data_IF_586169277367
#
_entry.id   IF_586169277367
#
_cell.length_a   1.000
_cell.length_b   1.000
_cell.length_c   1.000
_cell.angle_alpha   90.00
_cell.angle_beta   90.00
_cell.angle_gamma   90.00
#
_symmetry.space_group_name_H-M   'P 1'
#
loop_
_entity.id
_entity.type
_entity.pdbx_description
1 polymer ?
#
# COMPACT_ATOMS: atom_id res chain seq x y z
N UNK A 1 27.07 -66.99 -7.98
CA UNK A 1 27.19 -66.93 -6.52
C UNK A 1 26.47 -65.66 -6.08
N UNK A 2 25.43 -65.61 -5.38
CA UNK A 2 24.47 -64.09 -4.94
C UNK A 2 25.57 -63.34 -3.73
N UNK A 3 26.01 -62.41 -3.95
CA UNK A 3 26.22 -61.27 -2.86
C UNK A 3 25.07 -60.47 -2.27
N UNK A 4 25.09 -60.67 -1.06
CA UNK A 4 23.90 -59.94 -0.56
C UNK A 4 23.63 -58.14 -0.14
N UNK A 5 22.94 -57.56 -0.30
CA UNK A 5 22.71 -56.34 0.31
C UNK A 5 22.54 -56.44 1.49
N UNK A 6 23.40 -55.50 2.28
CA UNK A 6 23.23 -55.64 3.94
C UNK A 6 22.24 -54.05 4.01
N UNK A 7 21.44 -54.27 4.59
CA UNK A 7 20.59 -52.77 5.12
C UNK A 7 20.96 -52.86 6.54
N UNK A 8 21.69 -51.83 7.04
CA UNK A 8 22.18 -51.57 8.43
C UNK A 8 20.94 -50.02 8.59
N UNK A 9 19.67 -50.60 9.53
CA UNK A 9 18.88 -49.41 10.57
C UNK A 9 19.51 -48.64 11.47
N UNK A 10 19.29 -47.61 11.36
CA UNK A 10 19.78 -46.33 12.64
C UNK A 10 18.62 -46.08 12.77
N UNK A 11 18.41 -46.47 14.49
CA UNK A 11 17.79 -45.78 15.21
C UNK A 11 18.24 -44.51 15.89
N UNK A 12 17.47 -43.61 15.44
CA UNK A 12 17.28 -42.33 16.38
C UNK A 12 16.39 -42.27 17.38
N UNK A 13 16.89 -41.86 18.65
CA UNK A 13 15.98 -41.51 19.64
C UNK A 13 15.97 -40.71 19.85
N UNK A 14 14.38 -39.81 19.87
CA UNK A 14 13.79 -39.20 19.90
C UNK A 14 13.70 -38.54 21.74
N UNK A 15 14.29 -37.95 22.68
CA UNK A 15 14.21 -37.63 24.12
C UNK A 15 12.79 -36.63 23.37
N UNK A 16 11.65 -36.30 24.70
CA UNK A 16 10.54 -35.72 24.55
C UNK A 16 10.89 -34.49 25.27
N UNK A 17 9.36 -33.42 24.36
CA UNK A 17 8.92 -32.48 24.81
C UNK A 17 9.86 -31.68 25.80
N UNK A 18 10.07 -29.65 25.49
CA UNK A 18 9.44 -29.04 26.12
C UNK A 18 8.50 -27.82 25.37
N UNK A 19 7.35 -27.70 25.62
CA UNK A 19 6.36 -26.24 25.05
C UNK A 19 6.62 -25.33 25.50
N UNK A 20 7.35 -24.16 25.11
CA UNK A 20 7.60 -22.74 24.65
C UNK A 20 6.34 -22.43 24.93
N UNK A 21 6.19 -21.31 26.00
CA UNK A 21 4.35 -20.56 26.14
C UNK A 21 4.02 -19.74 24.93
N UNK A 22 2.59 -20.29 24.79
CA UNK A 22 1.91 -19.78 23.63
C UNK A 22 0.92 -18.67 24.02
N UNK A 23 0.79 -17.45 23.96
CA UNK A 23 -0.08 -16.18 24.49
C UNK A 23 -1.66 -16.68 23.73
N UNK A 24 -1.91 -17.42 23.41
CA UNK A 24 -2.84 -17.91 22.83
C UNK A 24 -3.89 -18.80 23.90
N UNK A 25 -4.93 -18.63 24.16
CA UNK A 25 -5.82 -19.48 25.19
C UNK A 25 -6.18 -20.97 24.52
N UNK A 26 -6.50 -21.94 25.88
CA UNK A 26 -6.32 -23.07 25.93
C UNK A 26 -7.28 -23.75 24.88
N UNK A 27 -7.09 -24.21 23.43
CA UNK A 27 -8.32 -24.44 22.44
C UNK A 27 -8.40 -25.96 23.28
N UNK A 28 -10.28 -26.07 22.89
CA UNK A 28 -10.92 -27.17 23.92
C UNK A 28 -10.91 -28.24 22.48
N UNK A 29 -10.49 -29.44 22.20
CA UNK A 29 -11.08 -30.19 21.49
C UNK A 29 -11.93 -30.94 21.82
N UNK A 30 -12.88 -31.14 20.86
CA UNK A 30 -14.27 -32.21 21.60
C UNK A 30 -13.82 -33.46 21.25
N UNK A 31 -14.16 -34.15 22.50
CA UNK A 31 -14.32 -35.69 22.33
C UNK A 31 -15.43 -36.37 21.49
N UNK A 32 -15.62 -37.55 20.23
CA UNK A 32 -16.79 -37.40 19.55
C UNK A 32 -17.44 -38.67 20.56
N UNK A 33 -18.96 -38.08 21.10
CA UNK A 33 -19.89 -38.95 21.20
C UNK A 33 -20.43 -40.00 20.51
N UNK A 34 -20.63 -41.45 20.73
CA UNK A 34 -21.24 -42.21 19.98
C UNK A 34 -22.88 -42.30 20.47
N UNK A 35 -23.54 -41.55 19.90
CA UNK A 35 -25.27 -41.32 19.06
C UNK A 35 -25.94 -40.09 19.26
N UNK A 36 -26.12 -40.12 18.17
CA UNK A 36 -26.66 -38.90 17.42
C UNK A 36 -28.17 -38.58 17.85
N UNK A 37 -28.34 -37.32 18.72
CA UNK A 37 -29.15 -36.98 18.86
C UNK A 37 -29.24 -35.53 18.39
N UNK A 38 -29.75 -34.67 17.89
CA UNK A 38 -29.37 -33.27 18.03
C UNK A 38 -30.59 -32.59 19.02
N UNK A 39 -30.08 -32.09 19.93
CA UNK A 39 -31.18 -31.16 21.24
C UNK A 39 -30.57 -29.73 21.37
N UNK A 40 -31.46 -28.86 20.48
CA UNK A 40 -31.24 -27.55 21.15
C UNK A 40 -31.95 -27.30 22.74
N UNK A 41 -30.72 -26.50 23.05
CA UNK A 41 -31.14 -26.11 24.82
C UNK A 41 -31.36 -24.66 24.55
N UNK A 42 -32.71 -24.34 25.05
CA UNK A 42 -33.20 -22.79 25.18
C UNK A 42 -32.84 -22.43 26.82
N UNK A 43 -31.71 -22.08 26.70
CA UNK A 43 -32.07 -21.21 28.33
C UNK A 43 -33.21 -20.06 28.92
N UNK A 44 -34.10 -20.12 29.63
CA UNK A 44 -34.57 -19.09 30.07
C UNK A 44 -35.05 -19.39 31.62
N UNK A 45 -34.61 -18.55 32.37
CA UNK A 45 -34.69 -18.61 33.73
C UNK A 45 -35.12 -17.18 34.36
N UNK A 46 -36.43 -17.51 34.51
CA UNK A 46 -37.59 -16.36 35.34
C UNK A 46 -37.53 -16.43 36.54
N UNK A 47 -37.13 -15.02 36.76
CA UNK A 47 -37.62 -13.84 38.48
C UNK A 47 -38.90 -14.01 38.31
N UNK A 48 -39.68 -14.05 39.88
CA UNK A 48 -40.62 -13.68 40.12
C UNK A 48 -40.54 -12.41 40.65
N UNK A 49 -41.40 -11.18 40.19
CA UNK A 49 -41.34 -10.16 40.93
C UNK A 49 -42.86 -9.60 41.13
N UNK A 50 -43.11 -9.36 42.13
CA UNK A 50 -44.66 -9.48 42.66
C UNK A 50 -44.94 -8.06 42.48
N UNK A 51 -46.42 -7.67 41.42
CA UNK A 51 -47.34 -6.34 40.65
C UNK A 51 -47.46 -5.51 41.75
N UNK A 52 -46.47 -4.25 42.07
CA UNK A 52 -47.39 -2.97 42.59
C UNK A 52 -47.07 -1.80 41.83
N UNK A 53 -48.03 -1.83 40.76
CA UNK A 53 -48.25 -0.57 40.18
C UNK A 53 -48.28 0.83 40.92
N UNK A 54 -47.22 1.63 40.81
CA UNK A 54 -47.33 3.23 40.84
C UNK A 54 -47.60 3.77 39.64
N UNK A 55 -47.91 4.52 39.20
CA UNK A 55 -48.31 5.67 37.73
C UNK A 55 -47.48 6.75 37.81
N UNK A 56 -46.14 6.57 38.09
CA UNK A 56 -45.45 7.87 37.67
C UNK A 56 -45.68 8.66 36.38
N UNK A 57 -45.73 9.76 35.85
CA UNK A 57 -45.95 10.10 35.03
C UNK A 57 -44.31 10.58 34.66
N UNK A 58 -43.63 10.05 34.09
CA UNK A 58 -42.32 10.23 33.46
C UNK A 58 -43.23 11.60 31.51
N UNK A 59 -42.11 12.82 32.27
CA UNK A 59 -42.23 13.77 31.28
C UNK A 59 -40.86 13.51 30.54
N UNK A 60 -41.46 13.29 29.26
CA UNK A 60 -40.24 13.25 28.14
C UNK A 60 -39.70 14.33 27.73
N UNK A 61 -38.50 14.34 28.05
CA UNK A 61 -37.36 15.74 27.86
C UNK A 61 -37.47 15.57 26.40
N UNK A 62 -37.56 17.62 26.22
CA UNK A 62 -37.21 17.67 25.53
C UNK A 62 -35.99 18.10 24.76
N UNK A 63 -35.37 16.88 23.58
CA UNK A 63 -33.97 17.81 23.19
C UNK A 63 -34.32 18.94 22.37
N UNK A 64 -33.85 20.09 22.64
CA UNK A 64 -33.53 21.60 21.80
C UNK A 64 -31.89 20.87 21.26
N UNK A 65 -32.28 20.21 19.78
CA UNK A 65 -30.88 20.29 19.34
C UNK A 65 -30.28 21.66 18.89
N UNK A 66 -29.67 22.24 19.44
CA UNK A 66 -28.60 23.15 19.85
C UNK A 66 -27.52 23.03 18.41
N UNK A 67 -28.08 23.64 17.80
CA UNK A 67 -26.84 23.19 16.12
C UNK A 67 -25.74 23.89 16.53
N UNK A 68 -24.42 23.35 16.90
CA UNK A 68 -23.02 23.82 17.02
C UNK A 68 -22.89 23.89 15.61
N UNK A 69 -22.30 25.12 15.12
CA UNK A 69 -21.97 25.26 13.50
C UNK A 69 -20.78 24.38 13.26
N UNK A 70 -20.71 23.78 12.51
CA UNK A 70 -19.39 22.53 12.27
C UNK A 70 -18.08 24.08 11.85
N UNK A 71 -17.30 23.79 12.52
CA UNK A 71 -15.98 24.49 12.34
C UNK A 71 -15.56 24.60 11.04
N UNK A 72 -15.43 25.85 10.42
CA UNK A 72 -15.54 26.28 9.07
C UNK A 72 -13.92 26.24 9.19
N UNK A 73 -13.58 24.98 8.18
CA UNK A 73 -12.44 24.73 7.83
C UNK A 73 -11.58 25.70 7.01
N UNK A 74 -10.70 26.01 7.72
CA UNK A 74 -9.87 27.44 7.18
C UNK A 74 -8.95 26.88 6.03
N UNK A 75 -8.77 26.94 4.72
CA UNK A 75 -8.90 26.60 3.25
C UNK A 75 -7.01 27.29 3.93
N UNK A 76 -5.69 26.63 4.19
CA UNK A 76 -4.45 26.91 4.41
C UNK A 76 -4.22 26.52 2.49
N UNK A 77 -3.61 27.60 2.10
CA UNK A 77 -3.27 27.43 0.76
C UNK A 77 -1.68 26.48 0.92
N UNK A 78 -1.94 25.13 0.49
CA UNK A 78 -0.51 24.89 0.37
C UNK A 78 0.47 25.47 -0.22
N UNK A 79 1.33 25.75 0.08
CA UNK A 79 2.27 26.55 -0.93
C UNK A 79 2.55 25.26 -2.36
N UNK A 80 2.87 25.86 -3.36
CA UNK A 80 3.01 24.97 -4.99
C UNK A 80 4.42 25.39 -4.88
N UNK A 81 5.21 23.81 -5.25
CA UNK A 81 6.78 23.74 -5.36
C UNK A 81 7.02 25.17 -6.68
N UNK A 82 7.87 25.85 -5.99
CA UNK A 82 8.47 27.05 -6.55
C UNK A 82 8.97 26.27 -8.01
N UNK A 83 8.31 26.82 -8.99
CA UNK A 83 8.83 26.97 -10.44
C UNK A 83 8.61 25.37 -10.97
N UNK A 84 7.87 24.52 -10.66
CA UNK A 84 7.46 23.14 -11.18
C UNK A 84 5.82 23.00 -12.06
N UNK A 85 5.82 22.98 -13.09
CA UNK A 85 4.83 23.03 -14.14
C UNK A 85 4.47 21.73 -14.52
N UNK A 86 3.66 21.33 -12.88
CA UNK A 86 3.25 20.06 -12.54
C UNK A 86 1.49 19.81 -12.93
N UNK A 87 1.32 18.97 -13.94
CA UNK A 87 -0.21 19.55 -14.05
C UNK A 87 -0.86 17.90 -14.01
N UNK A 88 -0.01 16.51 -13.65
CA UNK A 88 -0.26 15.24 -13.82
C UNK A 88 0.75 14.63 -13.07
N UNK A 89 0.47 13.79 -12.21
CA UNK A 89 0.94 13.07 -11.83
C UNK A 89 1.08 11.38 -11.88
N UNK A 90 2.08 10.58 -12.36
CA UNK A 90 1.55 8.97 -12.30
C UNK A 90 2.64 8.26 -10.92
N UNK A 91 1.93 7.64 -10.39
CA UNK A 91 2.70 7.14 -9.28
C UNK A 91 2.93 5.53 -9.74
N UNK A 92 4.24 5.07 -9.99
CA UNK A 92 4.39 3.91 -10.17
C UNK A 92 5.10 3.26 -9.34
N UNK A 93 4.13 1.57 -8.82
CA UNK A 93 4.42 0.65 -7.61
C UNK A 93 5.09 -0.57 -8.51
N UNK A 94 6.19 -0.67 -8.46
CA UNK A 94 6.78 -1.81 -8.92
C UNK A 94 6.39 -3.08 -7.55
N UNK A 95 5.69 -3.72 -7.44
CA UNK A 95 5.37 -4.49 -6.36
C UNK A 95 6.45 -6.02 -5.65
N UNK A 96 7.01 -5.52 -4.53
CA UNK A 96 8.32 -6.31 -4.05
C UNK A 96 9.32 -6.09 -4.67
N UNK A 97 10.21 -4.92 -5.31
CA UNK A 97 11.33 -4.75 -6.21
C UNK A 97 11.73 -3.87 -4.58
N UNK A 98 13.39 -5.01 -4.60
CA UNK A 98 14.25 -4.40 -4.00
C UNK A 98 15.19 -3.49 -4.34
N UNK A 99 15.49 -2.64 -3.78
CA UNK A 99 16.56 -1.30 -4.28
C UNK A 99 17.43 -1.63 -5.10
N UNK A 100 18.16 -3.15 -4.47
CA UNK A 100 19.61 -3.54 -4.58
C UNK A 100 18.93 -4.59 -6.09
N UNK A 101 17.56 -4.86 -6.70
CA UNK A 101 17.24 -5.21 -7.86
C UNK A 101 18.31 -4.90 -9.02
N UNK A 102 17.73 -3.25 -8.68
CA UNK A 102 17.67 -1.98 -9.94
C UNK A 102 19.10 -2.10 -10.59
N UNK A 103 20.17 -2.18 -9.60
CA UNK A 103 21.85 -1.98 -10.36
C UNK A 103 21.84 -3.52 -10.94
N UNK A 104 21.28 -4.58 -10.36
CA UNK A 104 21.26 -6.06 -10.78
C UNK A 104 20.57 -6.21 -11.59
N UNK A 105 19.52 -6.06 -12.30
CA UNK A 105 18.81 -5.88 -13.33
C UNK A 105 18.96 -4.75 -14.06
N UNK A 106 19.55 -5.04 -15.40
CA UNK A 106 19.43 -3.98 -16.01
C UNK A 106 18.12 -3.18 -16.61
N UNK A 107 17.16 -1.87 -15.85
CA UNK A 107 16.12 -1.46 -15.67
C UNK A 107 16.68 0.28 -16.40
N UNK A 108 16.98 0.04 -17.54
CA UNK A 108 17.52 1.44 -18.27
C UNK A 108 16.88 2.58 -18.06
N UNK A 109 15.56 2.31 -18.22
CA UNK A 109 14.46 3.67 -17.68
C UNK A 109 14.58 3.54 -16.49
N UNK A 110 14.02 3.21 -15.85
CA UNK A 110 14.37 3.75 -14.62
C UNK A 110 15.26 3.98 -13.66
N UNK A 111 16.58 3.66 -14.58
CA UNK A 111 17.92 4.00 -13.74
C UNK A 111 17.91 5.42 -14.67
N UNK A 112 17.14 5.36 -15.55
CA UNK A 112 17.92 7.45 -16.06
C UNK A 112 16.82 7.99 -15.22
N UNK A 113 15.38 7.83 -15.04
CA UNK A 113 14.59 8.69 -14.15
C UNK A 113 15.61 9.06 -12.84
N UNK A 114 16.02 7.48 -12.02
CA UNK A 114 16.56 8.35 -10.73
C UNK A 114 17.84 8.90 -11.03
N UNK A 115 18.69 8.54 -12.01
CA UNK A 115 19.71 8.94 -12.35
C UNK A 115 19.47 10.55 -12.74
N UNK A 116 18.94 11.07 -13.56
CA UNK A 116 18.68 12.64 -13.62
C UNK A 116 17.17 13.25 -12.44
N UNK A 117 17.11 12.36 -11.41
CA UNK A 117 15.80 13.08 -11.14
C UNK A 117 16.39 13.09 -9.43
N UNK A 118 15.28 12.75 -8.68
CA UNK A 118 15.76 12.94 -7.31
C UNK A 118 15.47 11.06 -6.55
N UNK A 119 15.94 11.08 -5.66
CA UNK A 119 15.93 9.52 -5.19
C UNK A 119 16.46 9.21 -3.88
N UNK A 120 15.72 8.14 -3.01
CA UNK A 120 16.22 7.86 -2.22
C UNK A 120 16.60 6.36 -2.21
N UNK A 121 17.55 5.96 -2.17
CA UNK A 121 17.99 4.25 -2.92
C UNK A 121 17.83 3.17 -1.60
N UNK A 122 18.50 3.81 -0.16
CA UNK A 122 18.36 2.75 1.11
C UNK A 122 17.71 3.58 1.87
N UNK A 123 17.31 4.81 2.05
CA UNK A 123 16.30 5.90 3.40
C UNK A 123 15.21 5.61 3.42
N UNK A 124 14.59 4.78 2.55
CA UNK A 124 13.44 5.12 2.08
C UNK A 124 12.70 3.13 2.79
N UNK A 125 11.26 3.32 3.95
CA UNK A 125 11.02 1.90 4.64
C UNK A 125 9.48 1.68 4.13
N UNK A 126 9.00 0.79 3.86
CA UNK A 126 7.71 0.17 4.32
C UNK A 126 6.91 0.34 5.25
N UNK A 127 5.93 0.09 5.98
CA UNK A 127 5.30 -0.02 7.46
C UNK A 127 5.63 -1.20 7.33
N UNK A 128 5.60 -1.34 9.22
CA UNK A 128 5.79 -2.19 9.96
C UNK A 128 5.48 -3.72 9.80
N UNK A 129 4.11 -3.80 8.49
CA UNK A 129 3.86 -4.82 7.75
C UNK A 129 4.06 -4.96 6.48
N UNK A 130 5.13 -5.29 6.63
CA UNK A 130 5.32 -5.38 4.45
C UNK A 130 4.30 -6.00 3.70
N UNK A 131 3.09 -5.65 3.83
CA UNK A 131 1.81 -6.74 2.71
C UNK A 131 1.54 -5.41 1.91
N UNK A 132 1.29 -6.00 0.30
CA UNK A 132 0.98 -5.27 -0.56
C UNK A 132 -0.33 -4.69 -0.30
N UNK A 133 -1.36 -4.85 0.26
CA UNK A 133 -2.92 -4.15 0.32
C UNK A 133 -2.42 -3.25 1.34
N UNK A 134 -1.72 -3.34 2.71
CA UNK A 134 -1.80 -2.24 3.68
C UNK A 134 -0.42 -1.51 3.56
N UNK A 135 0.26 -1.52 2.62
CA UNK A 135 1.54 -0.40 2.32
C UNK A 135 1.08 -0.08 1.25
N UNK A 136 0.20 -0.76 0.41
CA UNK A 136 -0.54 0.26 -0.63
C UNK A 136 -1.46 1.24 0.20
N UNK A 137 -1.98 1.12 0.43
CA UNK A 137 -2.92 1.80 1.05
C UNK A 137 -2.66 2.72 1.83
N UNK A 138 -1.41 2.84 2.23
CA UNK A 138 -0.54 3.70 3.46
C UNK A 138 0.23 4.64 1.79
N UNK A 139 0.89 3.96 0.94
CA UNK A 139 1.07 5.00 0.10
C UNK A 139 0.02 5.64 -0.58
N UNK A 140 -0.86 5.30 -0.78
CA UNK A 140 -1.60 6.11 -1.39
C UNK A 140 -2.76 7.00 -0.72
N UNK A 141 -2.82 7.12 1.01
CA UNK A 141 -3.77 7.91 1.55
C UNK A 141 -2.91 8.33 2.12
N UNK A 142 -1.47 8.44 2.72
CA UNK A 142 -0.57 9.21 3.20
C UNK A 142 -0.96 8.81 4.45
N UNK A 143 -1.71 8.10 5.16
CA UNK A 143 -1.97 7.71 6.73
C UNK A 143 -1.28 6.30 7.03
N UNK A 144 -1.00 5.57 8.07
CA UNK A 144 -0.71 4.84 9.17
C UNK A 144 -1.42 3.64 8.69
N UNK A 145 -1.29 2.41 9.46
CA UNK A 145 -2.45 1.07 8.96
C UNK A 145 -3.63 1.46 10.02
N UNK A 146 -3.77 1.83 11.38
CA UNK A 146 -4.26 2.03 11.99
C UNK A 146 -5.12 3.14 11.65
N UNK A 147 -5.02 4.21 10.86
CA UNK A 147 -6.24 5.12 10.71
C UNK A 147 -6.77 4.76 9.41
N UNK A 148 -5.74 4.39 8.07
CA UNK A 148 -6.92 3.79 7.11
C UNK A 148 -7.88 2.70 6.50
N UNK A 149 -7.26 1.52 7.76
CA UNK A 149 -8.25 0.50 8.61
C UNK A 149 -7.83 -0.80 7.32
N UNK A 150 -7.15 -0.86 6.34
CA UNK A 150 -6.37 -1.59 5.79
C UNK A 150 -5.14 -2.17 6.38
N UNK A 151 -5.39 -3.75 7.22
CA UNK A 151 -4.69 -4.23 7.94
C UNK A 151 -4.65 -5.63 7.59
N UNK A 152 -5.27 -5.99 6.43
CA UNK A 152 -5.44 -7.18 5.79
C UNK A 152 -4.40 -7.02 4.51
N UNK A 153 -3.99 -8.35 3.83
CA UNK A 153 -3.40 -8.32 2.56
C UNK A 153 -4.27 -9.65 1.99
N UNK A 154 -5.67 -8.93 2.26
CA UNK A 154 -6.90 -9.76 1.19
C UNK A 154 -8.16 -9.10 1.36
N UNK A 155 -8.95 -8.96 0.05
CA UNK A 155 -9.88 -7.83 -0.11
C UNK A 155 -11.18 -8.39 0.52
N UNK A 156 -12.32 -8.53 1.20
CA UNK A 156 -13.26 -8.97 1.29
C UNK A 156 -14.41 -7.56 0.93
N UNK A 157 -15.55 -7.62 0.22
CA UNK A 157 -16.10 -6.31 0.16
C UNK A 157 -16.78 -5.63 1.44
N UNK A 158 -17.16 -6.15 2.43
CA UNK A 158 -17.31 -6.17 3.90
C UNK A 158 -16.54 -5.33 4.30
N UNK A 159 -15.26 -5.41 4.01
CA UNK A 159 -14.06 -4.18 5.00
C UNK A 159 -13.97 -3.05 4.72
N UNK A 160 -14.85 -2.93 3.26
CA UNK A 160 -14.98 -1.55 2.48
C UNK A 160 -13.64 -0.98 2.10
N UNK A 161 -12.91 0.04 2.08
CA UNK A 161 -11.79 0.96 1.27
C UNK A 161 -11.14 1.10 2.43
N UNK A 162 -10.18 1.63 2.06
CA UNK A 162 -9.08 2.81 2.87
C UNK A 162 -9.69 3.63 3.05
N UNK A 163 -9.79 4.06 4.27
CA UNK A 163 -10.18 5.62 5.29
C UNK A 163 -9.11 6.87 5.09
N UNK A 164 -10.48 7.76 5.57
CA UNK A 164 -9.47 8.92 5.67
C UNK A 164 -9.82 9.58 4.27
N UNK A 165 -8.68 10.62 3.89
CA UNK A 165 -8.87 11.47 2.65
C UNK A 165 -7.49 10.79 2.13
N UNK A 166 -7.33 10.19 0.72
CA UNK A 166 -6.68 9.82 -0.14
C UNK A 166 -6.45 10.24 -1.64
N UNK A 167 -5.46 10.51 -2.14
CA UNK A 167 -4.92 11.52 -3.66
C UNK A 167 -5.87 11.39 -4.38
N UNK A 168 -6.47 9.97 -4.49
CA UNK A 168 -7.67 9.94 -5.58
C UNK A 168 -8.82 10.87 -5.07
N UNK A 169 -9.16 10.55 -4.04
CA UNK A 169 -10.28 11.66 -3.60
C UNK A 169 -9.36 12.98 -3.76
N UNK A 170 -8.54 14.16 -3.43
CA UNK A 170 -8.05 14.96 -3.23
C UNK A 170 -8.02 15.15 -5.52
N UNK A 171 -7.46 14.26 -5.90
CA UNK A 171 -7.43 15.13 -7.61
C UNK A 171 -8.82 14.74 -8.20
N UNK A 172 -9.48 13.62 -7.96
CA UNK A 172 -10.86 14.07 -8.38
C UNK A 172 -11.89 15.29 -7.93
N UNK A 173 -11.48 15.70 -7.03
CA UNK A 173 -12.40 16.75 -6.31
C UNK A 173 -11.79 17.98 -6.79
N UNK A 174 -10.54 17.90 -7.32
CA UNK A 174 -10.33 19.27 -8.30
C UNK A 174 -10.49 19.07 -9.86
N UNK A 175 -11.52 18.24 -9.95
CA UNK A 175 -11.81 17.74 -11.32
C UNK A 175 -11.01 17.20 -12.04
N UNK A 176 -9.63 16.62 -11.60
CA UNK A 176 -9.22 15.68 -12.56
C UNK A 176 -9.48 14.51 -12.65
N UNK A 177 -9.28 13.48 -14.09
CA UNK A 177 -9.59 12.41 -14.53
C UNK A 177 -8.50 11.54 -13.57
N UNK A 178 -8.89 10.47 -12.86
CA UNK A 178 -8.41 9.31 -11.99
C UNK A 178 -8.49 8.10 -12.31
N UNK A 179 -7.11 7.63 -12.36
CA UNK A 179 -6.92 6.37 -12.88
C UNK A 179 -6.22 4.94 -11.99
N UNK A 180 -6.33 4.37 -12.16
CA UNK A 180 -6.16 3.14 -11.12
C UNK A 180 -5.80 1.99 -12.28
N UNK A 181 -4.81 1.23 -12.54
CA UNK A 181 -4.31 0.12 -13.29
C UNK A 181 -3.38 -0.85 -12.11
N UNK A 182 -4.27 -1.55 -12.14
CA UNK A 182 -3.16 -2.83 -10.74
C UNK A 182 -3.27 -4.54 -11.52
N UNK A 183 -2.41 -5.00 -10.82
CA UNK A 183 -2.11 -6.77 -11.02
C UNK A 183 -2.55 -7.39 -10.04
N UNK A 184 -3.60 -6.49 -9.20
CA UNK A 184 -4.19 -7.68 -8.18
C UNK A 184 -5.21 -7.00 -7.80
N UNK A 185 -6.16 -7.66 -7.77
CA UNK A 185 -7.63 -7.62 -7.91
C UNK A 185 -8.09 -6.83 -5.94
N UNK A 186 -7.62 -7.34 -5.16
CA UNK A 186 -7.05 -6.28 -3.87
C UNK A 186 -6.60 -5.35 -4.15
N UNK A 187 -6.42 -4.81 -4.87
CA UNK A 187 -5.85 -3.01 -5.06
C UNK A 187 -7.66 -2.49 -4.96
N UNK A 188 -8.40 -2.83 -5.31
CA UNK A 188 -9.64 -1.98 -5.47
C UNK A 188 -9.97 -1.48 -4.16
N UNK A 189 -9.60 -1.99 -3.02
CA UNK A 189 -9.73 -1.38 -1.83
C UNK A 189 -9.04 -0.18 -1.76
N UNK A 190 -8.01 0.02 -2.76
CA UNK A 190 -7.45 1.26 -2.14
C UNK A 190 -8.03 2.69 -2.06
N UNK A 191 -9.06 2.80 -2.67
CA UNK A 191 -9.24 4.15 -3.36
C UNK A 191 -10.67 3.56 -3.07
N UNK A 192 -11.94 5.03 -2.79
CA UNK A 192 -13.45 5.03 -2.90
C UNK A 192 -13.98 4.39 -4.70
N UNK A 193 -14.74 3.97 -5.19
CA UNK A 193 -15.22 3.94 -6.55
C UNK A 193 -15.46 5.26 -7.02
N UNK A 194 -16.36 6.21 -6.18
CA UNK A 194 -16.67 7.46 -6.47
C UNK A 194 -15.45 8.42 -6.70
N UNK A 195 -14.07 7.75 -6.64
CA UNK A 195 -13.04 8.79 -6.85
C UNK A 195 -12.30 8.31 -8.17
N UNK A 196 -12.56 7.27 -8.59
CA UNK A 196 -11.30 6.18 -9.20
C UNK A 196 -12.33 6.46 -10.19
N UNK A 197 -12.06 6.97 -11.35
CA UNK A 197 -12.57 6.99 -12.77
C UNK A 197 -12.78 6.18 -13.83
N UNK A 198 -11.89 5.77 -13.27
CA UNK A 198 -11.13 4.35 -14.38
C UNK A 198 -10.46 3.72 -13.13
N UNK A 199 -10.97 2.46 -12.53
CA UNK A 199 -10.53 1.14 -12.18
C UNK A 199 -10.34 0.06 -13.01
N UNK A 200 -8.74 -0.61 -13.40
CA UNK A 200 -8.58 -1.73 -14.37
C UNK A 200 -7.88 -2.84 -13.77
N UNK A 201 -8.02 -3.90 -14.26
CA UNK A 201 -7.15 -4.99 -13.63
C UNK A 201 -6.48 -5.86 -15.08
N UNK A 202 -5.04 -5.73 -14.87
CA UNK A 202 -4.49 -6.15 -16.12
C UNK A 202 -3.39 -7.27 -15.56
N UNK A 203 -3.78 -8.05 -15.39
CA UNK A 203 -2.12 -9.45 -15.37
C UNK A 203 -1.18 -9.45 -15.98
N UNK A 204 -0.09 -8.80 -15.68
CA UNK A 204 1.35 -9.24 -16.07
C UNK A 204 1.90 -8.16 -16.56
N UNK A 205 2.98 -7.78 -16.83
CA UNK A 205 3.39 -6.70 -17.84
C UNK A 205 2.87 -6.37 -19.17
N UNK A 206 2.27 -6.99 -20.29
CA UNK A 206 1.91 -7.34 -21.39
C UNK A 206 0.81 -6.40 -21.13
N UNK A 207 -0.19 -7.34 -20.27
CA UNK A 207 -1.67 -6.49 -20.00
C UNK A 207 -1.67 -5.25 -19.28
N UNK A 208 -0.21 -4.92 -18.46
CA UNK A 208 -0.55 -3.86 -17.81
C UNK A 208 0.15 -2.84 -19.26
N UNK A 209 0.84 -2.90 -20.38
CA UNK A 209 0.89 -2.52 -21.08
C UNK A 209 -0.27 -1.79 -22.19
N UNK A 210 -0.59 -3.42 -22.84
CA UNK A 210 -2.05 -2.52 -23.44
C UNK A 210 -2.86 -1.77 -22.54
N UNK A 211 -3.17 -1.75 -21.63
CA UNK A 211 -4.02 -1.06 -20.71
C UNK A 211 -3.81 0.13 -20.36
N UNK A 212 -2.75 0.56 -19.83
CA UNK A 212 -1.88 2.07 -19.86
C UNK A 212 -2.18 2.60 -20.85
N UNK A 213 -1.45 2.54 -22.07
CA UNK A 213 -1.13 3.09 -22.91
C UNK A 213 -2.65 4.39 -23.96
N UNK A 214 -3.31 3.45 -24.00
CA UNK A 214 -4.37 4.06 -24.04
C UNK A 214 -4.91 5.12 -23.57
N UNK A 215 -4.34 5.26 -22.11
CA UNK A 215 -5.01 5.86 -21.10
C UNK A 215 -3.92 7.43 -21.51
N UNK A 216 -2.71 7.13 -21.50
CA UNK A 216 -1.45 8.34 -21.31
C UNK A 216 -2.00 8.85 -22.76
N UNK A 217 -2.29 8.30 -24.07
CA UNK A 217 -3.19 9.24 -25.07
C UNK A 217 -3.87 10.09 -25.07
N UNK A 218 -4.79 10.10 -24.06
CA UNK A 218 -5.69 10.83 -23.49
C UNK A 218 -5.38 11.99 -22.82
N UNK A 219 -5.95 13.05 -21.86
CA UNK A 219 -5.48 13.85 -20.90
C UNK A 219 -6.16 13.16 -19.51
N UNK A 220 -5.11 13.21 -18.45
CA UNK A 220 -5.37 12.63 -17.07
C UNK A 220 -4.43 13.46 -16.22
N UNK A 221 -5.12 13.57 -14.87
CA UNK A 221 -4.17 14.53 -13.88
C UNK A 221 -3.36 13.87 -12.98
N UNK A 222 -4.30 12.05 -12.33
CA UNK A 222 -3.57 11.20 -11.53
C UNK A 222 -3.68 9.68 -11.77
N UNK A 223 -2.83 8.98 -11.84
CA UNK A 223 -2.81 7.93 -12.55
C UNK A 223 -2.13 7.09 -11.69
N UNK A 224 -2.39 5.69 -11.34
CA UNK A 224 -1.51 4.68 -10.58
C UNK A 224 -1.28 3.53 -11.07
N UNK A 225 -0.21 3.32 -11.32
CA UNK A 225 0.18 1.53 -12.14
C UNK A 225 0.96 0.81 -11.03
N UNK A 226 0.36 -0.52 -11.09
CA UNK A 226 0.70 -1.39 -10.54
C UNK A 226 1.43 -2.56 -11.13
N UNK A 227 2.65 -2.93 -11.13
CA UNK A 227 3.25 -3.71 -11.33
C UNK A 227 3.52 -5.11 -10.56
N UNK A 228 2.59 -6.39 -10.37
CA UNK A 228 2.38 -7.34 -9.66
C UNK A 228 4.07 -8.76 -9.61
N UNK A 229 4.50 -8.27 -11.05
CA UNK A 229 5.46 -9.21 -11.48
C UNK A 229 6.27 -9.30 -10.58
N UNK A 230 7.50 -8.47 -9.73
CA UNK A 230 8.06 -8.64 -9.30
C UNK A 230 7.73 -9.87 -7.85
N UNK A 231 7.10 -9.28 -7.46
CA UNK A 231 6.69 -10.06 -6.31
C UNK A 231 5.95 -11.49 -6.22
N UNK A 232 5.09 -11.82 -7.01
CA UNK A 232 5.30 -12.76 -8.01
C UNK A 232 5.97 -13.76 -8.53
N UNK A 233 7.02 -13.41 -8.85
CA UNK A 233 7.90 -14.14 -9.01
C UNK A 233 9.24 -14.08 -8.29
N UNK A 234 9.19 -13.52 -7.42
CA UNK A 234 9.55 -13.45 -5.66
C UNK A 234 9.09 -14.59 -5.07
N UNK A 235 8.19 -14.62 -4.85
CA UNK A 235 7.21 -15.78 -3.84
C UNK A 235 7.28 -17.37 -4.77
N UNK A 236 7.44 -17.00 -6.53
CA UNK A 236 7.09 -18.18 -6.78
C UNK A 236 8.87 -19.28 -7.26
N UNK A 237 9.58 -18.15 -7.70
CA UNK A 237 11.37 -18.50 -7.95
C UNK A 237 12.17 -18.56 -6.59
N UNK A 238 12.17 -17.01 -5.96
CA UNK A 238 12.64 -16.39 -5.12
C UNK A 238 13.23 -15.05 -5.58
N UNK A 239 13.50 -13.94 -4.56
CA UNK A 239 13.75 -12.61 -4.39
C UNK A 239 15.02 -12.72 -5.11
N UNK A 240 15.73 -12.11 -5.74
CA UNK A 240 16.71 -11.88 -6.69
C UNK A 240 17.23 -13.43 -7.47
N UNK A 241 16.44 -14.09 -8.35
CA UNK A 241 15.94 -14.96 -8.67
C UNK A 241 16.28 -14.83 -10.03
N UNK A 242 16.70 -15.74 -11.59
CA UNK A 242 16.40 -14.56 -12.82
C UNK A 242 15.32 -14.89 -13.43
N UNK A 243 14.33 -15.40 -12.76
CA UNK A 243 12.71 -14.79 -13.24
C UNK A 243 12.55 -13.83 -12.30
N UNK A 244 12.47 -13.00 -11.32
CA UNK A 244 12.23 -11.84 -10.62
C UNK A 244 13.36 -11.16 -11.47
N UNK A 245 14.61 -10.97 -11.82
CA UNK A 245 15.25 -9.98 -13.01
C UNK A 245 15.08 -10.00 -14.18
N UNK A 246 14.28 -11.09 -14.11
CA UNK A 246 13.61 -10.91 -16.04
C UNK A 246 12.42 -10.40 -15.89
N UNK A 247 11.39 -10.49 -15.01
CA UNK A 247 10.33 -9.55 -14.86
C UNK A 247 10.55 -8.41 -14.61
N UNK A 248 11.24 -7.84 -13.68
CA UNK A 248 11.88 -6.69 -13.67
C UNK A 248 11.71 -5.68 -14.67
N UNK A 249 13.01 -5.96 -15.78
CA UNK A 249 13.18 -6.07 -17.00
C UNK A 249 11.97 -5.85 -17.57
N UNK A 250 10.93 -6.33 -17.67
CA UNK A 250 10.08 -6.36 -18.54
C UNK A 250 9.38 -5.32 -18.44
N UNK A 251 8.88 -5.33 -16.86
CA UNK A 251 8.36 -3.95 -16.28
C UNK A 251 9.10 -2.62 -16.99
N UNK A 252 10.07 -2.56 -16.73
CA UNK A 252 11.04 -1.64 -17.06
C UNK A 252 10.62 -1.30 -18.82
N UNK A 253 10.65 -2.07 -19.40
CA UNK A 253 10.12 -2.13 -20.82
C UNK A 253 8.86 -1.69 -20.82
N UNK A 254 8.05 -2.06 -19.86
CA UNK A 254 6.54 -1.38 -20.32
C UNK A 254 6.73 0.38 -19.93
N UNK A 255 7.21 0.83 -18.44
CA UNK A 255 7.91 2.09 -18.31
C UNK A 255 8.38 2.75 -19.54
N UNK A 256 9.17 2.59 -20.26
CA UNK A 256 9.60 2.74 -21.48
C UNK A 256 8.83 3.34 -22.63
N UNK A 257 7.99 2.46 -23.00
CA UNK A 257 6.94 2.79 -23.45
C UNK A 257 5.69 3.80 -22.74
N UNK A 258 5.63 3.64 -21.72
CA UNK A 258 4.73 4.68 -21.20
C UNK A 258 5.44 5.85 -20.99
N UNK A 259 6.78 6.46 -20.74
CA UNK A 259 7.44 7.53 -21.36
C UNK A 259 7.53 7.80 -22.44
N UNK A 260 7.77 7.04 -23.79
CA UNK A 260 7.38 7.08 -25.21
C UNK A 260 6.28 8.28 -25.44
N UNK A 261 5.39 6.69 -25.34
CA UNK A 261 3.89 7.53 -25.45
C UNK A 261 3.04 9.11 -24.82
N UNK A 262 3.72 9.46 -23.32
CA UNK A 262 4.12 10.80 -22.68
C UNK A 262 4.30 11.34 -23.78
N UNK A 263 5.70 11.43 -24.45
CA UNK A 263 6.49 12.23 -24.97
C UNK A 263 5.81 12.47 -26.58
N UNK A 264 5.29 11.39 -27.24
CA UNK A 264 4.59 11.67 -28.28
C UNK A 264 3.22 12.59 -28.43
N UNK A 265 3.07 12.79 -27.10
CA UNK A 265 1.59 13.66 -26.93
C UNK A 265 1.87 14.64 -25.87
N UNK A 266 2.98 15.04 -26.32
CA UNK A 266 3.09 16.16 -25.47
C UNK A 266 3.06 16.58 -23.64
N UNK A 267 2.93 15.24 -23.12
CA UNK A 267 2.73 15.36 -21.65
C UNK A 267 3.54 15.06 -21.05
N UNK A 268 5.13 14.34 -21.18
CA UNK A 268 6.12 14.34 -20.37
C UNK A 268 6.68 15.34 -19.64
N UNK A 269 6.54 16.96 -20.56
CA UNK A 269 7.63 17.57 -19.94
C UNK A 269 6.57 18.15 -18.41
N UNK A 270 5.24 18.30 -18.51
CA UNK A 270 4.55 18.47 -17.56
C UNK A 270 3.59 17.45 -16.69
N UNK A 271 4.39 16.14 -16.87
CA UNK A 271 4.68 14.94 -15.71
C UNK A 271 5.08 14.66 -14.79
N UNK A 272 4.70 14.53 -13.23
CA UNK A 272 5.79 14.11 -12.54
C UNK A 272 5.47 12.84 -12.51
N UNK A 273 6.37 11.81 -12.64
CA UNK A 273 6.40 10.97 -12.09
C UNK A 273 7.11 10.57 -10.15
N UNK A 274 6.58 9.24 -9.77
CA UNK A 274 6.76 8.53 -8.81
C UNK A 274 6.70 7.58 -8.65
N UNK A 275 7.92 6.65 -8.23
CA UNK A 275 8.42 5.47 -8.63
C UNK A 275 8.59 5.14 -7.06
N UNK A 276 8.06 3.96 -6.53
CA UNK A 276 8.39 3.33 -5.63
C UNK A 276 7.84 1.81 -5.61
N UNK A 277 8.25 0.86 -4.32
CA UNK A 277 7.75 -0.36 -3.76
C UNK A 277 6.84 -0.57 -2.72
N UNK A 278 6.24 -1.54 -3.16
CA UNK A 278 5.15 -1.96 -1.38
C UNK A 278 5.61 -2.31 -0.29
N UNK A 279 6.77 -3.11 -0.56
CA UNK A 279 7.84 -4.25 -0.20
C UNK A 279 9.06 -4.45 -0.41
N UNK A 280 10.05 -5.26 0.16
CA UNK A 280 11.13 -5.83 -0.35
C UNK A 280 10.81 -7.44 -0.41
N UNK A 281 11.80 -8.28 -0.14
CA UNK A 281 11.86 -9.59 0.42
C UNK A 281 12.75 -11.05 0.09
N UNK A 282 12.99 -11.58 1.14
CA UNK A 282 14.10 -13.01 1.22
C UNK A 282 13.37 -13.71 1.08
N UNK A 283 14.21 -14.59 0.10
CA UNK A 283 14.07 -16.08 -0.35
C UNK A 283 12.60 -16.41 -1.00
N UNK A 284 11.40 -16.84 -0.69
CA UNK A 284 9.68 -16.99 -1.43
C UNK A 284 9.26 -16.21 -0.54
N UNK A 285 9.76 -15.14 0.78
CA UNK A 285 8.53 -14.37 1.41
C UNK A 285 9.09 -12.96 1.57
N UNK A 286 8.45 -11.96 2.41
CA UNK A 286 8.00 -10.98 2.00
C UNK A 286 7.83 -10.32 3.74
N UNK A 287 7.23 -11.01 4.73
CA UNK A 287 6.61 -10.85 5.55
C UNK A 287 8.06 -11.61 6.62
N UNK A 288 8.30 -10.56 7.47
CA UNK A 288 9.76 -11.00 8.53
C UNK A 288 10.46 -9.69 9.23
N UNK A 289 11.41 -10.01 9.75
CA UNK A 289 12.19 -8.76 10.52
C UNK A 289 13.34 -8.52 9.83
N UNK A 290 13.23 -8.63 8.11
CA UNK A 290 14.93 -8.48 7.67
C UNK A 290 14.52 -7.30 6.89
N UNK A 291 15.54 -6.26 7.05
CA UNK A 291 15.80 -5.00 6.62
C UNK A 291 15.69 -5.03 4.31
N UNK A 292 15.65 -6.57 4.58
CA UNK A 292 15.12 -6.58 2.64
C UNK A 292 13.84 -6.84 2.65
N UNK A 293 13.20 -7.04 3.78
CA UNK A 293 11.39 -6.78 3.25
C UNK A 293 10.96 -5.63 3.61
N UNK A 294 11.88 -4.43 4.37
CA UNK A 294 10.93 -3.13 4.48
C UNK A 294 11.73 -2.29 3.98
N UNK A 295 12.97 -2.68 3.05
CA UNK A 295 13.36 -1.07 2.47
C UNK A 295 13.19 -1.63 1.27
N UNK A 296 12.88 -0.23 0.50
CA UNK A 296 11.80 0.36 -0.62
C UNK A 296 12.70 1.14 -1.53
N UNK A 297 12.64 1.33 -2.67
CA UNK A 297 13.02 1.92 -3.42
C UNK A 297 11.81 3.62 -3.31
N UNK A 298 12.41 4.72 -3.56
CA UNK A 298 12.08 6.01 -4.10
C UNK A 298 12.14 6.91 -4.59
N UNK A 299 11.53 7.20 -6.43
CA UNK A 299 12.33 7.94 -7.40
C UNK A 299 11.29 9.06 -7.43
N UNK A 300 11.55 9.76 -8.13
CA UNK A 300 10.88 11.14 -8.54
C UNK A 300 11.83 11.57 -9.93
N UNK A 301 10.65 12.22 -10.77
CA UNK A 301 11.12 12.60 -12.11
C UNK A 301 10.09 13.39 -13.00
N UNK A 302 10.51 14.61 -13.27
CA UNK A 302 9.32 15.26 -13.53
C UNK A 302 9.69 17.05 -13.50
N UNK A 303 9.04 17.97 -14.02
CA UNK A 303 8.80 19.43 -14.14
C UNK A 303 9.15 19.79 -12.54
N UNK A 304 10.22 20.70 -12.26
CA UNK A 304 10.98 21.08 -10.82
C UNK A 304 11.63 20.43 -10.00
N UNK A 305 11.42 18.75 -10.74
CA UNK A 305 12.39 17.82 -9.87
C UNK A 305 13.64 18.52 -9.71
N UNK A 306 14.46 18.21 -9.01
CA UNK A 306 16.37 18.81 -8.72
C UNK A 306 16.54 17.41 -8.61
N UNK A 307 18.03 17.06 -9.38
CA UNK A 307 18.38 15.69 -9.35
C UNK A 307 19.12 15.83 -7.92
N UNK A 308 19.18 14.91 -7.10
CA UNK A 308 19.29 14.99 -5.20
C UNK A 308 19.17 13.52 -4.87
N UNK A 309 20.31 13.14 -4.30
CA UNK A 309 19.99 11.61 -3.41
C UNK A 309 19.28 12.73 -2.24
N UNK A 310 18.08 11.99 -1.87
CA UNK A 310 17.39 12.07 -0.54
C UNK A 310 18.32 11.20 0.37
N UNK A 311 19.19 11.88 1.82
CA UNK A 311 19.39 11.11 2.66
C UNK A 311 18.80 11.12 3.65
N UNK A 312 17.73 11.80 4.05
CA UNK A 312 16.93 11.30 5.41
C UNK A 312 15.65 9.93 5.61
N UNK A 313 15.24 9.51 6.10
CA UNK A 313 14.39 8.52 6.31
C UNK A 313 13.29 9.23 5.48
N UNK A 314 12.75 7.98 4.90
CA UNK A 314 11.26 8.33 4.18
C UNK A 314 10.45 6.73 4.59
N UNK A 315 9.22 7.33 4.09
CA UNK A 315 7.85 5.83 3.93
C UNK A 315 7.31 6.13 3.23
N UNK A 316 6.58 4.36 2.99
CA UNK A 316 6.08 4.93 2.15
C UNK A 316 4.87 5.61 1.94
N UNK A 317 4.26 5.91 3.03
CA UNK A 317 3.13 6.90 2.76
C UNK A 317 3.08 8.72 2.98
N UNK A 318 4.58 8.66 2.66
CA UNK A 318 4.98 10.36 2.20
C UNK A 318 4.59 10.27 0.24
N UNK A 319 4.73 9.06 -0.23
CA UNK A 319 3.80 9.37 -1.73
C UNK A 319 3.06 9.90 -2.01
N UNK A 320 1.97 9.86 -1.16
CA UNK A 320 0.08 10.38 -1.47
C UNK A 320 0.53 11.87 -1.38
N UNK A 321 1.34 12.29 0.10
CA UNK A 321 0.98 13.51 0.60
C UNK A 321 2.05 14.37 -0.47
N UNK A 322 2.92 13.96 -1.19
CA UNK A 322 4.37 14.19 -1.94
C UNK A 322 3.62 14.43 -3.07
N UNK A 323 2.29 14.01 -3.63
CA UNK A 323 1.52 13.60 -4.90
C UNK A 323 0.81 15.04 -5.03
N UNK A 324 0.39 15.22 -3.49
CA UNK A 324 -0.64 16.43 -3.18
C UNK A 324 -0.06 17.59 -3.04
N UNK A 325 1.38 17.40 -2.57
CA UNK A 325 2.13 19.00 -2.58
C UNK A 325 2.20 19.56 -3.83
N UNK A 326 2.98 18.44 -4.66
CA UNK A 326 3.16 18.45 -6.12
C UNK A 326 2.29 19.35 -7.34
N UNK A 327 0.61 18.90 -6.53
CA UNK A 327 -0.17 19.40 -7.48
C UNK A 327 -0.86 20.66 -6.92
N UNK A 328 -0.69 20.63 -5.65
CA UNK A 328 -1.03 21.76 -4.74
C UNK A 328 -2.30 21.74 -3.92
N UNK A 329 -2.55 20.59 -4.11
CA UNK A 329 -4.26 20.12 -3.20
C UNK A 329 -3.62 21.12 -1.61
N UNK A 330 -4.79 20.93 -1.27
CA UNK A 330 -4.56 21.14 0.35
C UNK A 330 -3.87 19.72 1.39
N UNK A 331 -3.01 20.20 1.57
CA UNK A 331 -2.47 18.95 2.84
C UNK A 331 -3.14 18.46 3.74
N UNK A 332 -3.70 17.65 4.46
CA UNK A 332 -4.08 17.12 5.17
C UNK A 332 -3.40 17.29 6.55
N UNK A 333 -4.32 17.89 8.16
CA UNK A 333 -3.48 17.93 9.25
C UNK A 333 -3.33 16.57 9.67
N UNK A 334 -3.77 15.73 9.76
CA UNK A 334 -3.96 14.13 9.97
C UNK A 334 -2.71 13.19 9.35
N UNK A 335 -2.61 13.57 7.95
CA UNK A 335 -1.34 13.05 7.35
C UNK A 335 -0.32 12.64 8.01
N UNK A 336 0.30 11.17 8.40
CA UNK A 336 1.30 10.74 8.85
C UNK A 336 2.64 11.02 8.00
N UNK A 337 2.24 11.05 6.43
CA UNK A 337 2.78 11.56 5.65
C UNK A 337 3.62 13.08 5.81
N UNK A 338 4.82 12.88 5.05
CA UNK A 338 5.79 14.04 5.08
C UNK A 338 5.59 14.68 3.40
N UNK A 339 5.46 15.65 2.82
CA UNK A 339 5.63 15.60 1.74
C UNK A 339 7.37 15.60 1.42
N UNK A 340 8.02 15.26 0.47
CA UNK A 340 9.65 15.26 0.03
C UNK A 340 10.14 16.23 -0.45
N UNK A 341 9.63 17.50 0.30
CA UNK A 341 10.34 18.69 -0.11
C UNK A 341 11.48 19.28 -0.85
N UNK A 342 12.50 18.06 -0.41
CA UNK A 342 13.88 18.01 -0.85
C UNK A 342 13.74 18.01 -2.60
N UNK A 343 12.50 17.15 -3.10
CA UNK A 343 12.83 17.12 -4.72
C UNK A 343 12.58 18.76 -5.75
N UNK A 344 11.70 19.22 -4.97
CA UNK A 344 11.91 20.56 -5.14
C UNK A 344 12.50 21.37 -4.91
N UNK A 345 13.97 21.36 -3.82
CA UNK A 345 15.19 22.40 -3.55
C UNK A 345 14.45 23.11 -2.37
N UNK A 346 13.56 22.36 -1.80
CA UNK A 346 13.20 23.30 -0.57
C UNK A 346 13.54 22.11 0.26
N UNK A 347 13.70 23.06 1.22
CA UNK A 347 13.94 22.79 3.18
C UNK A 347 12.38 21.74 3.79
N UNK A 348 12.89 20.68 4.47
CA UNK A 348 11.73 20.09 4.71
C UNK A 348 11.31 20.51 5.76
N UNK A 349 9.90 20.98 6.04
CA UNK A 349 8.89 21.83 7.24
C UNK A 349 9.36 20.84 8.70
N UNK A 350 9.05 18.98 7.94
CA UNK A 350 9.33 18.72 9.54
C UNK A 350 9.72 17.18 8.77
N UNK A 351 10.45 16.65 9.99
CA UNK A 351 11.27 15.25 9.11
C UNK A 351 10.65 14.23 10.42
N UNK A 352 10.59 12.80 9.72
CA UNK A 352 10.24 11.65 10.67
C UNK A 352 11.49 11.68 12.18
N UNK A 353 10.41 11.55 13.12
CA UNK A 353 11.50 11.21 14.22
C UNK A 353 11.71 10.03 14.67
N UNK A 354 11.45 8.87 13.92
CA UNK A 354 11.13 7.96 13.82
C UNK A 354 9.85 7.39 13.03
N UNK A 355 9.99 5.99 13.34
CA UNK A 355 8.36 5.40 12.58
C UNK A 355 7.28 5.82 13.56
N UNK A 356 6.32 6.88 12.72
CA UNK A 356 5.03 6.78 12.93
C UNK A 356 4.09 6.10 13.46
N UNK A 357 4.00 5.40 12.89
CA UNK A 357 2.23 4.30 13.20
C UNK A 357 2.69 3.75 14.38
N UNK A 358 1.80 3.57 14.94
CA UNK A 358 1.58 2.54 16.30
C UNK A 358 1.97 1.31 15.91
N UNK A 359 2.56 0.59 16.67
CA UNK A 359 3.43 -0.45 16.61
C UNK A 359 2.39 -1.65 17.15
#
# INVERSE_FOLDING_TARGET
>A
MKRFFSLSFIFILIIGCSPASTVWGVAYTPTPNPNGDIVIASETSAVLANNIAVEIQTIAPTATITKTPAPTATITLTPIPSKADIERVIIISFDGLRPDAIDLAPMPNLIDLRDNGAHSPLNTRTIDYPATSPSHASMLTGYCMEDHGVIYNKFFQYMGYAKGTDIFQLAHEAGMKTIMIVSKDKMRQMAEPETTDVFEIAYGEPAIQRTVLPYLEEDFGLMFVHFAGGDNRGHKYGWMSGEYMKVLREGDAVLGEMIKTLKENNLFDTTLFIISSDHGGHDRNHIGLLIEDYRITWIAYGPGVVQTEIERQLYTFDTAVTAAYALGFPLQPDWDGIPVYEIFGEDPLKTHDGYPCKT
#
